data_IF_366896626686
#
_entry.id   IF_366896626686
#
_cell.length_a   1.000
_cell.length_b   1.000
_cell.length_c   1.000
_cell.angle_alpha   90.00
_cell.angle_beta   90.00
_cell.angle_gamma   90.00
#
_symmetry.space_group_name_H-M   'P 1'
#
loop_
_entity.id
_entity.type
_entity.pdbx_description
1 polymer ?
#
# COMPACT_ATOMS: atom_id res chain seq x y z
N UNK A 1 -0.71 -43.21 -22.46
CA UNK A 1 0.41 -42.12 -21.93
C UNK A 1 0.67 -40.99 -23.11
N UNK A 2 -0.33 -40.10 -22.70
CA UNK A 2 0.60 -38.49 -23.31
C UNK A 2 -0.82 -37.45 -22.26
N UNK A 3 -0.45 -37.30 -21.16
CA UNK A 3 -1.19 -36.09 -20.76
C UNK A 3 -0.75 -34.67 -21.23
N UNK A 4 -0.84 -34.02 -22.20
CA UNK A 4 -0.65 -32.94 -22.58
C UNK A 4 -1.76 -31.78 -22.38
N UNK A 5 -1.46 -31.38 -20.91
CA UNK A 5 -2.07 -30.24 -20.50
C UNK A 5 -1.85 -29.17 -21.50
N UNK A 6 -3.28 -28.83 -22.27
CA UNK A 6 -3.95 -27.83 -22.86
C UNK A 6 -4.18 -26.59 -22.03
N UNK A 7 -3.33 -26.21 -21.07
CA UNK A 7 -3.40 -24.61 -20.90
C UNK A 7 -2.91 -23.56 -21.79
N UNK A 8 -3.49 -23.97 -23.26
CA UNK A 8 -4.01 -23.00 -24.20
C UNK A 8 -5.65 -22.22 -24.23
N UNK A 9 -5.00 -21.02 -23.12
CA UNK A 9 -6.38 -20.20 -23.05
C UNK A 9 -5.96 -19.17 -22.11
N UNK A 10 -5.10 -18.91 -21.81
CA UNK A 10 -5.43 -17.17 -21.64
C UNK A 10 -4.08 -16.35 -21.79
N UNK A 11 -4.08 -15.85 -22.68
CA UNK A 11 -3.41 -14.39 -23.09
C UNK A 11 -4.39 -13.64 -22.10
N UNK A 12 -3.90 -13.44 -20.57
CA UNK A 12 -4.75 -12.25 -20.09
C UNK A 12 -3.18 -11.05 -20.05
N UNK A 13 -3.12 -10.60 -21.12
CA UNK A 13 -1.76 -9.42 -20.33
C UNK A 13 -2.10 -9.52 -18.89
N UNK A 14 -1.59 -9.87 -17.92
CA UNK A 14 -0.91 -9.53 -16.19
C UNK A 14 -0.57 -8.26 -16.74
N UNK A 15 -1.10 -6.93 -17.16
CA UNK A 15 -0.05 -5.96 -16.05
C UNK A 15 0.39 -5.86 -15.14
N UNK A 16 0.98 -6.53 -15.18
CA UNK A 16 1.53 -6.34 -13.33
C UNK A 16 2.14 -4.91 -13.60
N UNK A 17 1.21 -3.65 -13.48
CA UNK A 17 1.25 -2.50 -13.20
C UNK A 17 2.36 -2.28 -12.03
N UNK A 18 3.69 -2.99 -11.20
CA UNK A 18 4.27 -3.28 -10.42
C UNK A 18 3.96 -1.92 -9.77
N UNK A 19 3.26 -1.30 -8.97
CA UNK A 19 3.27 -0.28 -8.47
C UNK A 19 4.41 -0.25 -7.52
N UNK A 20 5.57 -0.13 -7.82
CA UNK A 20 6.55 -0.29 -7.31
C UNK A 20 6.49 1.02 -5.72
N UNK A 21 5.82 2.03 -5.73
CA UNK A 21 5.70 3.07 -4.73
C UNK A 21 4.66 1.98 -3.68
N UNK A 22 3.98 1.44 -4.18
CA UNK A 22 2.85 1.23 -2.90
C UNK A 22 3.40 -0.22 -1.70
N UNK A 23 4.15 -0.92 -3.34
CA UNK A 23 5.37 -2.06 -2.42
C UNK A 23 6.30 -1.64 -1.74
N UNK A 24 6.97 -0.45 -1.93
CA UNK A 24 8.11 0.75 -1.33
C UNK A 24 7.49 0.74 0.22
N UNK A 25 6.28 1.60 -0.47
CA UNK A 25 6.10 2.39 0.70
C UNK A 25 5.56 1.32 1.80
N UNK A 26 4.64 -0.49 1.11
CA UNK A 26 4.25 -1.92 2.27
C UNK A 26 6.08 -2.19 3.19
N UNK A 27 6.89 -2.13 2.24
CA UNK A 27 8.20 -2.70 2.99
C UNK A 27 8.17 -1.43 3.78
N UNK A 28 8.72 -0.05 3.66
CA UNK A 28 9.12 0.74 4.68
C UNK A 28 7.92 1.06 5.61
N UNK A 29 6.98 0.92 5.58
CA UNK A 29 5.87 1.07 6.53
C UNK A 29 5.68 -0.50 7.81
N UNK A 30 6.34 -1.94 7.13
CA UNK A 30 6.34 -2.76 8.00
C UNK A 30 7.75 -2.25 8.59
N UNK A 31 8.55 -1.72 8.32
CA UNK A 31 10.24 -1.69 8.65
C UNK A 31 9.78 -0.31 9.97
N UNK A 32 8.82 0.19 10.04
CA UNK A 32 8.51 1.10 11.24
C UNK A 32 8.09 0.04 12.32
N UNK A 33 8.43 0.36 13.31
CA UNK A 33 8.21 -0.01 14.20
C UNK A 33 6.64 0.36 15.12
N UNK A 34 6.25 1.72 14.95
CA UNK A 34 5.65 2.49 15.20
C UNK A 34 4.15 2.86 14.45
N UNK A 35 4.55 2.40 13.02
CA UNK A 35 3.31 2.25 12.00
C UNK A 35 2.98 1.03 12.11
N UNK A 36 3.83 -0.24 11.94
CA UNK A 36 3.93 -1.61 12.97
C UNK A 36 2.88 -1.86 13.35
N UNK A 37 2.98 -1.57 14.92
CA UNK A 37 2.20 -1.37 16.04
C UNK A 37 0.88 -0.31 15.59
N UNK A 38 0.47 0.60 14.75
CA UNK A 38 -0.32 0.76 14.57
C UNK A 38 -1.46 0.18 13.83
N UNK A 39 -0.68 -0.50 12.49
CA UNK A 39 -1.06 -1.52 11.71
C UNK A 39 -2.16 -2.82 12.32
N UNK A 40 -1.41 -3.73 13.39
CA UNK A 40 -1.74 -4.37 14.17
C UNK A 40 -2.76 -3.75 15.20
N UNK A 41 -3.11 -2.83 15.77
CA UNK A 41 -3.84 -2.17 16.40
C UNK A 41 -5.00 -2.18 15.46
N UNK A 42 -4.97 -1.50 14.07
CA UNK A 42 -6.20 -1.08 13.39
C UNK A 42 -7.09 -2.27 12.74
N UNK A 43 -6.24 -3.51 12.38
CA UNK A 43 -6.46 -5.02 12.84
C UNK A 43 -7.29 -5.79 13.47
N UNK A 44 -7.94 -5.21 14.77
CA UNK A 44 -8.34 -5.58 16.13
C UNK A 44 -9.21 -4.47 16.24
N UNK A 45 -9.28 -3.22 16.07
CA UNK A 45 -9.93 -2.11 16.36
C UNK A 45 -9.80 -0.93 15.74
N UNK A 46 -11.35 -0.08 15.56
CA UNK A 46 -11.16 0.84 14.06
C UNK A 46 -11.07 1.94 14.83
N UNK A 47 -10.07 2.91 14.29
CA UNK A 47 -9.64 3.76 14.44
C UNK A 47 -10.26 5.49 13.67
N UNK A 48 -10.47 6.30 14.34
CA UNK A 48 -11.12 7.80 13.94
C UNK A 48 -10.70 8.04 13.35
N UNK A 49 -8.97 8.09 13.34
CA UNK A 49 -7.82 8.87 12.30
C UNK A 49 -7.32 8.40 11.45
N UNK A 50 -7.07 6.89 11.85
CA UNK A 50 -6.19 5.96 10.37
C UNK A 50 -7.02 4.67 10.06
N UNK A 51 -6.56 4.38 9.18
CA UNK A 51 -7.38 3.53 8.21
C UNK A 51 -6.24 2.50 7.64
N UNK A 52 -6.35 0.90 7.90
CA UNK A 52 -6.16 -0.01 7.37
C UNK A 52 -6.52 -0.17 5.87
N UNK A 53 -5.96 0.12 4.89
CA UNK A 53 -5.70 -0.97 3.59
C UNK A 53 -4.76 -1.47 3.32
N UNK A 54 -5.24 -2.77 2.57
CA UNK A 54 -4.27 -3.50 1.65
C UNK A 54 -2.98 -3.66 2.24
N UNK A 55 -3.21 -3.54 4.02
CA UNK A 55 -1.75 -3.82 5.01
C UNK A 55 -1.02 -2.06 4.76
N UNK A 56 -1.41 -1.34 4.33
CA UNK A 56 -1.09 0.01 4.44
C UNK A 56 -2.31 1.03 5.07
N UNK A 57 -1.09 1.83 6.38
CA UNK A 57 -1.51 2.59 7.13
C UNK A 57 -1.96 3.83 6.49
N UNK A 58 -3.20 4.39 6.75
CA UNK A 58 -3.33 5.71 6.46
C UNK A 58 -3.81 6.83 7.24
N UNK A 59 -3.48 7.93 7.38
CA UNK A 59 -4.04 9.30 8.04
C UNK A 59 -5.41 9.74 7.71
N UNK A 60 -6.52 9.73 7.71
CA UNK A 60 -7.97 10.19 7.06
C UNK A 60 -7.68 11.68 7.53
N UNK A 61 -7.76 12.45 6.79
CA UNK A 61 -7.67 13.83 6.94
C UNK A 61 -8.89 14.30 5.62
N UNK A 62 -10.39 14.73 7.11
CA UNK A 62 -11.14 15.28 6.15
C UNK A 62 -11.67 14.27 5.40
N UNK A 63 -12.23 14.41 4.39
CA UNK A 63 -12.32 13.42 2.97
C UNK A 63 -11.36 12.67 2.66
N UNK A 64 -9.87 12.71 2.67
CA UNK A 64 -8.86 12.57 2.41
C UNK A 64 -8.21 11.32 3.07
N UNK A 65 -7.48 10.47 2.54
CA UNK A 65 -6.77 9.44 2.65
C UNK A 65 -5.11 9.74 2.65
N UNK A 66 -4.33 10.24 3.29
CA UNK A 66 -3.01 10.20 3.86
C UNK A 66 -2.41 8.70 3.81
N UNK A 67 -1.28 8.70 3.09
CA UNK A 67 -0.34 7.77 3.10
C UNK A 67 0.54 7.90 3.91
N UNK A 68 0.76 6.63 5.37
CA UNK A 68 1.96 7.43 6.20
C UNK A 68 3.47 6.95 5.30
N UNK A 69 4.20 8.16 5.02
CA UNK A 69 5.22 7.67 4.37
C UNK A 69 7.03 7.71 5.54
N UNK A 70 7.80 6.81 5.61
CA UNK A 70 9.05 6.70 6.32
C UNK A 70 9.44 7.67 5.67
N UNK A 71 11.06 8.12 7.45
CA UNK A 71 11.94 9.10 6.87
C UNK A 71 12.37 9.59 5.30
N UNK A 72 12.90 8.07 5.05
CA UNK A 72 13.77 7.87 4.22
C UNK A 72 13.38 8.16 2.34
N UNK A 73 12.03 8.33 2.64
CA UNK A 73 10.92 8.36 1.41
C UNK A 73 10.94 9.64 1.16
N UNK A 74 11.13 10.89 2.27
CA UNK A 74 10.32 12.43 1.94
C UNK A 74 10.69 12.69 1.09
N UNK A 75 12.38 12.32 1.18
CA UNK A 75 13.13 13.44 -0.35
C UNK A 75 12.51 12.86 -1.04
N UNK A 76 11.55 11.11 -2.15
CA UNK A 76 11.34 11.11 -3.38
C UNK A 76 9.59 10.76 -3.38
N UNK A 77 9.18 12.04 -2.39
CA UNK A 77 7.88 12.51 -2.36
C UNK A 77 7.31 13.73 -2.41
N UNK A 78 6.80 14.00 -3.64
CA UNK A 78 6.53 15.32 -4.17
C UNK A 78 4.98 15.30 -3.51
N UNK A 79 4.91 16.26 -2.50
CA UNK A 79 3.49 16.73 -1.85
C UNK A 79 3.29 17.52 -2.61
N UNK A 80 2.10 17.41 -3.80
CA UNK A 80 1.57 18.47 -4.28
C UNK A 80 1.09 19.28 -3.52
N UNK A 81 1.24 20.22 -2.96
CA UNK A 81 0.06 21.42 -2.02
C UNK A 81 -0.49 21.96 -3.27
N UNK A 82 -1.35 21.54 -4.06
CA UNK A 82 -2.03 22.71 -4.74
C UNK A 82 -3.51 23.65 -3.72
N UNK A 83 -2.44 24.96 -3.39
CA UNK A 83 -3.60 25.99 -3.12
C UNK A 83 -3.49 26.88 -4.13
N UNK A 84 -5.14 26.58 -4.10
CA UNK A 84 -5.88 27.22 -4.77
C UNK A 84 -6.94 28.21 -3.92
#
# INVERSE_FOLDING_TARGET
MAYVDALSRSFGILVIDDNLFEWNLTVLQGRDPRIRAMAQRLESEEDQQYELRSGLVYKMHGTNLLFLVHEQMEGHVVTGHSSL
#
